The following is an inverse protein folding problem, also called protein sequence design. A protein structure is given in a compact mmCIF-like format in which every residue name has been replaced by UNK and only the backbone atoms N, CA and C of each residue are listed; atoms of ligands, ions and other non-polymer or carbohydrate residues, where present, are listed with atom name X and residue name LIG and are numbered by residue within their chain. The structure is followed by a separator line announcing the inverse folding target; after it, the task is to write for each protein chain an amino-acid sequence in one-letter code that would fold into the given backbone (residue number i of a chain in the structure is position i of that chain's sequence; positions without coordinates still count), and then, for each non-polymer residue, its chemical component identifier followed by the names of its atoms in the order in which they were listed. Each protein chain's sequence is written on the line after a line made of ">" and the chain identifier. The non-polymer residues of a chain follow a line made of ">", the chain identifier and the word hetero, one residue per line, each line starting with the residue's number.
data_IF_257926989594
#
_entry.id   IF_257926989594
#
_cell.length_a   1.000
_cell.length_b   1.000
_cell.length_c   1.000
_cell.angle_alpha   90.00
_cell.angle_beta   90.00
_cell.angle_gamma   90.00
#
_symmetry.space_group_name_H-M   'P 1'
#
loop_
_entity.id
_entity.type
_entity.pdbx_description
1 polymer ?
#
# COMPACT_ATOMS: atom_id res chain seq x y z
N UNK A 1 8.99 -31.59 35.21
CA UNK A 1 8.76 -29.74 35.24
C UNK A 1 9.96 -29.54 34.14
N UNK A 2 9.70 -29.79 33.29
CA UNK A 2 8.30 -28.83 32.46
C UNK A 2 9.15 -27.34 32.52
N UNK A 3 9.47 -26.69 31.32
CA UNK A 3 8.80 -25.93 30.54
C UNK A 3 9.09 -24.05 31.37
N UNK A 4 10.12 -23.40 30.39
CA UNK A 4 10.13 -22.21 31.33
C UNK A 4 11.21 -20.84 29.49
N UNK A 5 10.10 -20.86 28.82
CA UNK A 5 9.92 -19.72 28.44
C UNK A 5 11.54 -19.29 27.46
N UNK A 6 11.28 -19.91 26.14
CA UNK A 6 11.78 -19.42 24.64
C UNK A 6 11.24 -18.44 24.38
N UNK A 7 10.85 -17.15 25.32
CA UNK A 7 10.07 -15.93 25.00
C UNK A 7 11.30 -15.03 24.71
N UNK A 8 12.28 -15.30 24.22
CA UNK A 8 13.69 -14.14 24.05
C UNK A 8 13.70 -13.46 22.86
N UNK A 9 12.85 -14.04 21.80
CA UNK A 9 13.25 -14.06 20.30
C UNK A 9 11.67 -13.57 19.63
N UNK A 10 10.57 -13.56 20.19
CA UNK A 10 9.29 -13.26 19.90
C UNK A 10 8.50 -11.52 19.70
N UNK A 11 9.77 -10.42 20.31
CA UNK A 11 9.53 -9.27 20.12
C UNK A 11 10.30 -8.79 18.79
N UNK A 12 9.26 -9.52 17.56
CA UNK A 12 9.05 -9.15 16.09
C UNK A 12 8.32 -8.00 16.20
N UNK A 13 9.16 -7.02 16.18
CA UNK A 13 8.35 -5.59 15.71
C UNK A 13 6.91 -5.19 15.38
N UNK A 14 5.99 -5.57 16.49
CA UNK A 14 4.45 -5.06 15.47
C UNK A 14 4.51 -3.68 14.86
N UNK A 15 5.04 -3.66 13.80
CA UNK A 15 4.96 -2.85 12.64
C UNK A 15 3.72 -2.61 12.27
N UNK A 16 3.51 -1.37 12.97
CA UNK A 16 2.51 -0.12 13.25
C UNK A 16 2.04 0.19 11.28
N UNK A 17 0.72 -0.83 11.14
CA UNK A 17 -0.06 -1.06 9.88
C UNK A 17 -1.00 0.18 9.61
N UNK A 18 -0.58 0.30 8.85
CA UNK A 18 -1.53 1.68 7.57
C UNK A 18 -2.45 0.95 7.23
N UNK A 19 -3.78 0.85 7.51
CA UNK A 19 -5.40 0.63 6.95
C UNK A 19 -4.71 1.63 5.30
N UNK A 20 -4.87 1.05 3.79
CA UNK A 20 -5.25 1.99 2.92
C UNK A 20 -6.35 1.54 2.23
N UNK A 21 -7.34 2.43 1.92
CA UNK A 21 -8.65 2.44 1.18
C UNK A 21 -8.09 2.70 -0.39
N UNK A 22 -8.39 1.61 -1.07
CA UNK A 22 -7.99 1.40 -2.60
C UNK A 22 -9.17 1.25 -3.15
N UNK A 23 -9.36 2.31 -4.19
CA UNK A 23 -10.57 1.93 -5.34
C UNK A 23 -9.88 0.77 -6.49
N UNK A 24 -10.86 0.14 -6.73
CA UNK A 24 -10.42 -0.75 -8.18
C UNK A 24 -9.30 -0.52 -9.29
N UNK A 25 -9.48 0.97 -9.66
CA UNK A 25 -8.70 1.77 -10.71
C UNK A 25 -7.24 1.90 -9.75
N UNK A 26 -7.34 2.69 -8.42
CA UNK A 26 -5.94 2.74 -7.41
C UNK A 26 -5.41 1.23 -7.66
N UNK A 27 -6.24 0.49 -7.33
CA UNK A 27 -5.56 -1.23 -7.04
C UNK A 27 -4.60 -1.74 -8.53
N UNK A 28 -5.70 -1.56 -9.37
CA UNK A 28 -4.98 -1.71 -10.94
C UNK A 28 -3.69 -0.95 -11.40
N UNK A 29 -3.82 0.32 -10.77
CA UNK A 29 -2.53 1.08 -11.01
C UNK A 29 -1.84 0.56 -10.18
N UNK A 30 -1.58 0.60 -9.02
CA UNK A 30 -0.45 -0.03 -8.00
C UNK A 30 -0.13 -1.86 -8.48
N UNK A 31 -0.61 -1.98 -8.79
CA UNK A 31 -0.09 -3.83 -9.75
C UNK A 31 0.43 -3.26 -11.15
N UNK A 32 0.26 -2.34 -11.56
CA UNK A 32 1.04 -2.10 -13.22
C UNK A 32 2.00 -1.38 -12.88
N UNK A 33 1.75 -0.60 -11.99
CA UNK A 33 2.98 0.93 -11.65
C UNK A 33 3.70 0.83 -9.99
N UNK A 34 3.40 0.32 -8.80
CA UNK A 34 3.56 0.39 -7.76
C UNK A 34 5.09 -0.91 -7.57
N UNK A 35 5.06 -2.30 -8.49
CA UNK A 35 5.59 -3.27 -7.77
C UNK A 35 5.83 -3.88 -6.49
N UNK A 36 4.70 -3.55 -6.06
CA UNK A 36 4.26 -4.02 -4.91
C UNK A 36 5.48 -5.14 -4.10
N UNK A 37 5.54 -5.53 -3.24
CA UNK A 37 6.39 -6.58 -2.48
C UNK A 37 5.14 -7.93 -2.30
N UNK A 38 5.47 -8.54 -2.40
CA UNK A 38 4.62 -9.86 -2.04
C UNK A 38 3.71 -10.19 -1.18
N UNK A 39 3.64 -9.70 -0.23
CA UNK A 39 2.27 -9.63 0.57
C UNK A 39 1.12 -8.16 0.23
N UNK A 40 1.65 -7.12 0.08
CA UNK A 40 0.78 -6.59 -0.80
C UNK A 40 0.41 -7.06 -2.24
N UNK A 41 0.98 -7.62 -2.92
CA UNK A 41 0.60 -7.92 -4.05
C UNK A 41 -0.43 -8.84 -4.13
N UNK A 42 -0.18 -9.92 -3.37
CA UNK A 42 -1.26 -11.06 -2.18
C UNK A 42 -2.49 -10.08 -2.32
N UNK A 43 -2.21 -9.53 -1.71
CA UNK A 43 -3.47 -9.10 -0.87
C UNK A 43 -4.82 -7.67 -1.78
N UNK A 44 -3.64 -7.39 -2.93
CA UNK A 44 -4.32 -6.51 -3.96
C UNK A 44 -4.59 -8.05 -5.46
N UNK A 45 -4.06 -8.82 -5.29
CA UNK A 45 -4.71 -9.90 -6.30
C UNK A 45 -5.88 -10.71 -5.46
N UNK A 46 -6.41 -10.88 -4.08
CA UNK A 46 -7.11 -11.18 -3.62
C UNK A 46 -8.11 -10.98 -3.74
N UNK A 47 -8.19 -9.07 -4.07
CA UNK A 47 -9.58 -8.56 -4.52
C UNK A 47 -9.10 -7.79 -5.72
N UNK A 48 -9.18 -8.61 -6.58
CA UNK A 48 -8.66 -7.93 -8.47
C UNK A 48 -10.01 -7.91 -9.18
N UNK A 49 -10.52 -8.95 -8.57
CA UNK A 49 -12.07 -8.96 -9.54
C UNK A 49 -13.31 -7.84 -8.91
N UNK A 50 -12.86 -7.66 -7.55
CA UNK A 50 -13.71 -6.81 -6.70
C UNK A 50 -13.70 -5.24 -7.45
N UNK A 51 -15.10 -4.61 -6.89
CA UNK A 51 -15.05 -3.41 -8.10
C UNK A 51 -15.76 -2.62 -6.46
N UNK A 52 -15.71 -2.94 -5.23
CA UNK A 52 -15.72 -2.26 -3.50
C UNK A 52 -14.52 -1.51 -3.72
N UNK A 53 -14.64 -0.40 -3.04
CA UNK A 53 -13.27 -0.50 -2.14
C UNK A 53 -12.88 -1.07 -1.14
N UNK A 54 -11.60 -1.52 -1.15
CA UNK A 54 -10.60 -2.67 -0.51
C UNK A 54 -10.08 -2.22 0.56
N UNK A 55 -9.91 -2.35 1.78
CA UNK A 55 -8.53 -2.29 2.95
C UNK A 55 -7.36 -2.94 2.18
N UNK A 56 -6.23 -2.15 2.05
CA UNK A 56 -5.20 -2.94 2.51
C UNK A 56 -4.70 -2.60 3.23
N UNK A 57 -3.54 -3.26 4.36
CA UNK A 57 -2.85 -2.90 5.17
C UNK A 57 -1.50 -2.76 4.91
N UNK A 58 -0.90 -1.79 5.42
CA UNK A 58 0.57 -2.31 4.99
C UNK A 58 1.72 -1.83 5.92
N UNK A 59 2.70 -1.91 6.48
CA UNK A 59 3.60 -1.61 7.19
C UNK A 59 4.61 -0.06 6.62
N UNK A 60 4.55 0.97 7.43
CA UNK A 60 5.50 2.00 6.99
C UNK A 60 6.54 2.09 5.66
N UNK A 61 7.33 0.54 5.99
CA UNK A 61 8.60 0.78 4.86
C UNK A 61 7.77 -0.23 3.68
N UNK A 62 6.78 -0.49 3.65
CA UNK A 62 6.05 -1.16 2.30
C UNK A 62 5.15 0.03 1.76
N UNK A 63 4.72 0.64 2.52
CA UNK A 63 3.98 2.27 2.12
C UNK A 63 5.36 3.17 1.15
N UNK A 64 6.19 3.27 2.01
CA UNK A 64 7.54 4.52 1.12
C UNK A 64 8.00 3.69 0.27
N UNK A 65 8.34 2.23 0.14
CA UNK A 65 8.68 1.54 -0.68
C UNK A 65 8.10 1.81 -2.23
N UNK A 66 6.28 1.55 -1.87
CA UNK A 66 5.86 1.57 -3.04
C UNK A 66 5.12 2.79 -3.63
N UNK A 67 5.70 4.42 -2.49
CA UNK A 67 5.53 5.58 -3.06
C UNK A 67 6.56 5.50 -3.87
N UNK A 68 7.58 5.42 -3.73
CA UNK A 68 9.12 5.45 -4.64
C UNK A 68 8.87 4.87 -5.51
N UNK A 69 8.15 3.80 -5.81
CA UNK A 69 8.38 2.55 -7.12
C UNK A 69 7.54 3.51 -8.15
N UNK A 70 6.30 3.85 -7.78
CA UNK A 70 4.82 4.86 -8.07
C UNK A 70 5.45 6.10 -8.45
N UNK A 71 6.54 6.68 -7.53
CA UNK A 71 7.09 8.10 -8.17
C UNK A 71 8.23 7.90 -9.20
N UNK A 72 8.72 6.87 -9.17
CA UNK A 72 9.73 6.42 -10.67
C UNK A 72 8.67 6.16 -11.72
N UNK A 73 7.73 5.54 -11.40
CA UNK A 73 6.82 5.04 -13.18
C UNK A 73 6.30 6.75 -13.42
N UNK A 74 5.60 7.54 -12.75
CA UNK A 74 5.47 8.53 -13.24
C UNK A 74 6.46 9.07 -13.63
N UNK A 75 7.50 9.32 -13.25
CA UNK A 75 8.81 10.37 -13.96
C UNK A 75 8.88 9.48 -15.18
N UNK A 76 9.22 8.08 -15.55
CA UNK A 76 9.58 7.36 -16.43
C UNK A 76 8.36 7.46 -17.93
N UNK A 77 7.20 7.93 -17.51
CA UNK A 77 5.87 8.21 -18.38
C UNK A 77 5.89 9.08 -19.37
N UNK A 78 5.15 9.34 -20.45
CA UNK A 78 4.61 10.20 -21.24
C UNK A 78 3.18 10.94 -20.73
N UNK A 79 3.52 12.50 -20.74
CA UNK A 79 2.34 13.13 -19.84
C UNK A 79 0.81 12.43 -20.46
N UNK A 80 -0.25 12.45 -19.70
CA UNK A 80 -1.42 11.94 -19.90
C UNK A 80 -2.08 11.25 -18.62
N UNK A 81 -3.12 10.97 -19.40
CA UNK A 81 -4.50 10.89 -18.18
C UNK A 81 -3.98 9.92 -17.09
N UNK A 82 -2.95 8.37 -17.42
CA UNK A 82 -2.57 8.06 -16.74
C UNK A 82 -1.47 8.38 -15.72
N UNK A 83 -0.95 9.56 -16.21
CA UNK A 83 0.10 9.68 -15.08
C UNK A 83 -0.56 11.01 -14.28
N UNK A 84 -1.17 11.60 -14.53
CA UNK A 84 -2.24 12.62 -13.46
C UNK A 84 -2.61 11.19 -12.68
N UNK A 85 -3.57 10.42 -12.65
CA UNK A 85 -4.14 9.50 -12.30
C UNK A 85 -3.27 9.05 -11.03
N UNK A 86 -1.80 8.69 -11.41
CA UNK A 86 -0.79 8.33 -10.61
C UNK A 86 -0.28 8.83 -9.42
N UNK A 87 -0.56 10.52 -10.00
CA UNK A 87 0.12 11.82 -9.23
C UNK A 87 -1.08 11.65 -8.16
N UNK A 88 -2.25 11.78 -8.57
CA UNK A 88 -3.53 11.56 -7.45
C UNK A 88 -3.34 10.37 -6.35
N UNK A 89 -3.07 9.54 -6.78
CA UNK A 89 -3.00 8.36 -6.06
C UNK A 89 -1.43 8.35 -5.34
N UNK A 90 -0.55 8.99 -5.96
CA UNK A 90 1.17 9.29 -4.78
C UNK A 90 0.53 9.98 -3.74
N UNK A 91 0.05 11.21 -4.16
CA UNK A 91 -0.13 12.44 -3.32
C UNK A 91 -1.21 11.62 -1.88
N UNK A 92 -1.82 11.07 -2.07
CA UNK A 92 -2.59 10.41 -1.27
C UNK A 92 -1.91 9.32 -0.65
N UNK A 93 -1.41 8.42 -1.10
CA UNK A 93 -0.53 7.76 -0.06
C UNK A 93 0.52 8.09 0.50
N UNK A 94 1.15 9.19 0.50
CA UNK A 94 2.15 10.45 1.42
C UNK A 94 1.06 10.79 1.95
N UNK A 95 0.31 11.21 1.94
CA UNK A 95 -0.58 11.71 2.74
C UNK A 95 -0.62 10.62 4.25
N UNK A 96 -1.35 9.57 3.42
CA UNK A 96 -1.48 8.04 4.46
C UNK A 96 -0.10 7.81 5.17
N UNK A 97 0.59 7.89 4.79
CA UNK A 97 2.11 7.75 5.05
C UNK A 97 2.40 8.79 6.02
N UNK A 98 2.11 9.97 6.40
CA UNK A 98 2.67 11.36 6.86
C UNK A 98 2.02 11.23 8.31
N UNK A 99 0.57 10.80 8.02
CA UNK A 99 -1.02 10.90 8.91
C UNK A 99 -1.33 9.81 9.91
N UNK A 100 -0.76 8.44 8.71
CA UNK A 100 -1.57 7.41 9.37
C UNK A 100 -2.88 7.45 8.90
N UNK A 101 -3.24 8.01 7.94
CA UNK A 101 -4.31 7.99 7.47
C UNK A 101 -4.87 8.03 6.06
N UNK A 102 -4.98 6.38 6.08
CA UNK A 102 -5.06 6.08 4.41
C UNK A 102 -6.47 6.12 3.89
N UNK A 103 -7.73 6.28 4.57
CA UNK A 103 -8.94 6.26 4.58
C UNK A 103 -9.41 7.28 3.12
N UNK A 104 -10.47 7.06 2.11
CA UNK A 104 -10.80 7.78 1.48
C UNK A 104 -12.11 8.55 2.03
N UNK A 105 -12.07 10.16 2.15
CA UNK A 105 -12.72 11.10 2.14
C UNK A 105 -14.18 10.39 0.91
N UNK A 106 -15.56 9.90 2.11
CA UNK A 106 -16.35 9.80 1.57
C UNK A 106 -17.41 10.55 2.08
N UNK A 107 -17.66 11.65 0.71
CA UNK A 107 -18.89 12.39 0.81
C UNK A 107 -20.21 12.35 0.53
#
# INVERSE_FOLDING_TARGET
>A
SEHGSATKVFLLMAREMIDIQLTPEERSLLMRYGYPFEQIEGALKACESSRDIEIVAMDRFELERLIGDVCRSINHMKSGATQNQLLDLCDRLEAAERYSDGMLDTL
#
